data_IF_907596536762
#
_entry.id   IF_907596536762
#
_cell.length_a   1.000
_cell.length_b   1.000
_cell.length_c   1.000
_cell.angle_alpha   90.00
_cell.angle_beta   90.00
_cell.angle_gamma   90.00
#
_symmetry.space_group_name_H-M   'P 1'
#
loop_
_entity.id
_entity.type
_entity.pdbx_description
1 polymer ?
#
# COMPACT_ATOMS: atom_id res chain seq x y z
N UNK A 1 9.93 51.89 -57.42
CA UNK A 1 9.73 54.03 -57.72
C UNK A 1 11.06 53.72 -58.46
N UNK A 2 10.70 53.39 -59.82
CA UNK A 2 11.69 54.47 -60.79
C UNK A 2 10.99 55.04 -62.46
N UNK A 3 10.26 56.32 -62.10
CA UNK A 3 10.05 56.36 -63.39
C UNK A 3 10.83 57.68 -64.06
N UNK A 4 11.41 56.49 -65.52
CA UNK A 4 12.18 57.19 -66.15
C UNK A 4 11.33 57.64 -67.41
N UNK A 5 11.54 59.29 -67.56
CA UNK A 5 10.75 59.89 -68.71
C UNK A 5 11.24 59.53 -69.97
N UNK A 6 10.12 58.72 -70.77
CA UNK A 6 10.16 58.46 -71.83
C UNK A 6 9.71 60.11 -72.42
N UNK A 7 10.43 61.11 -72.58
CA UNK A 7 9.66 61.88 -74.02
C UNK A 7 9.87 61.66 -75.39
N UNK A 8 8.53 61.50 -75.88
CA UNK A 8 9.00 61.98 -77.15
C UNK A 8 9.07 63.07 -77.76
N UNK A 9 9.97 63.38 -78.22
CA UNK A 9 10.60 64.31 -78.50
C UNK A 9 10.25 64.32 -79.87
N UNK A 10 8.74 64.76 -80.29
CA UNK A 10 8.29 65.33 -82.02
C UNK A 10 9.41 66.49 -82.00
N UNK A 11 9.97 66.30 -82.65
CA UNK A 11 10.54 67.65 -83.73
C UNK A 11 9.65 67.83 -84.59
N UNK A 12 9.26 69.05 -84.23
CA UNK A 12 8.40 69.66 -85.23
C UNK A 12 8.70 70.40 -86.62
N UNK A 13 9.48 69.10 -87.45
CA UNK A 13 9.85 69.99 -88.64
C UNK A 13 8.44 69.88 -89.61
N UNK A 14 8.57 71.01 -89.45
CA UNK A 14 7.34 71.74 -90.60
C UNK A 14 7.20 71.13 -91.93
N UNK A 15 6.27 70.51 -92.00
CA UNK A 15 6.08 69.28 -93.63
C UNK A 15 5.82 70.52 -94.30
N UNK A 16 6.47 71.04 -95.11
CA UNK A 16 6.36 72.16 -96.03
C UNK A 16 5.24 71.42 -96.92
N UNK A 17 3.72 72.68 -96.95
CA UNK A 17 2.73 71.87 -97.38
C UNK A 17 2.98 72.17 -99.03
N UNK A 18 2.39 70.83 -99.89
CA UNK A 18 2.58 70.35 -101.09
C UNK A 18 2.08 71.86 -101.91
N UNK A 19 1.60 72.59 -101.32
CA UNK A 19 0.74 73.81 -102.17
C UNK A 19 1.68 75.14 -101.87
N UNK A 20 2.81 75.25 -100.97
CA UNK A 20 3.31 76.40 -100.79
C UNK A 20 4.64 76.89 -101.61
N UNK A 21 4.71 75.59 -102.41
CA UNK A 21 5.85 75.70 -103.16
C UNK A 21 5.97 76.79 -104.30
N UNK A 22 6.85 77.75 -103.88
CA UNK A 22 7.06 79.17 -104.97
C UNK A 22 7.27 79.57 -106.12
N UNK A 23 6.61 78.11 -107.15
CA UNK A 23 6.55 77.91 -108.63
C UNK A 23 5.55 77.81 -109.41
N UNK A 24 5.20 79.04 -109.63
CA UNK A 24 3.68 79.93 -110.40
C UNK A 24 2.33 79.56 -110.29
N UNK A 25 1.29 79.96 -109.94
CA UNK A 25 -0.16 79.94 -109.52
C UNK A 25 -0.53 78.67 -110.60
N UNK A 26 -0.12 78.60 -111.68
CA UNK A 26 -0.65 77.64 -112.20
C UNK A 26 -0.05 76.33 -112.18
N UNK A 27 0.82 76.20 -111.49
CA UNK A 27 1.07 74.36 -110.95
C UNK A 27 0.86 74.36 -110.32
N UNK A 28 0.37 75.24 -109.32
CA UNK A 28 -0.57 74.72 -107.83
C UNK A 28 -1.60 74.42 -108.35
N UNK A 29 -2.47 75.37 -109.44
CA UNK A 29 -4.15 74.72 -109.82
C UNK A 29 -3.86 73.34 -110.28
N UNK A 30 -2.77 73.18 -111.40
CA UNK A 30 -2.19 71.66 -111.62
C UNK A 30 -2.46 70.29 -110.86
N UNK A 31 -1.67 70.94 -109.87
CA UNK A 31 -0.98 69.75 -109.18
C UNK A 31 -2.90 69.90 -107.98
N UNK A 32 -3.31 70.62 -107.51
CA UNK A 32 -4.66 70.96 -107.17
C UNK A 32 -5.88 69.76 -107.69
N UNK A 33 -5.47 70.54 -109.03
CA UNK A 33 -6.42 69.55 -109.83
C UNK A 33 -6.20 68.06 -110.41
N UNK A 34 -4.62 67.72 -110.03
CA UNK A 34 -4.11 66.49 -110.45
C UNK A 34 -4.61 65.58 -109.27
N UNK A 35 -4.52 65.97 -108.13
CA UNK A 35 -4.60 65.67 -106.75
C UNK A 35 -6.37 65.40 -106.37
N UNK A 36 -6.85 66.17 -107.02
CA UNK A 36 -8.57 65.81 -107.14
C UNK A 36 -8.81 64.64 -108.34
N UNK A 37 -8.41 65.21 -109.47
CA UNK A 37 -8.82 63.41 -110.40
C UNK A 37 -8.16 62.46 -109.85
N UNK A 38 -6.89 62.53 -109.26
CA UNK A 38 -6.63 61.16 -108.47
C UNK A 38 -7.80 60.69 -107.32
N UNK A 39 -7.91 61.38 -106.32
CA UNK A 39 -8.68 61.21 -105.52
C UNK A 39 -10.27 61.03 -105.84
N UNK A 40 -10.75 61.48 -107.23
CA UNK A 40 -11.90 61.41 -107.85
C UNK A 40 -12.25 59.89 -108.15
N UNK A 41 -10.87 58.96 -109.29
CA UNK A 41 -10.28 58.07 -109.44
C UNK A 41 -10.50 56.90 -108.55
N UNK A 42 -9.91 57.77 -107.16
CA UNK A 42 -9.89 57.01 -106.27
C UNK A 42 -10.82 56.29 -105.19
N UNK A 43 -12.29 57.17 -105.64
CA UNK A 43 -12.96 57.01 -105.16
C UNK A 43 -14.10 56.65 -105.50
N UNK A 44 -13.85 56.63 -107.39
CA UNK A 44 -14.53 55.24 -108.42
C UNK A 44 -14.14 53.96 -108.16
N UNK A 45 -13.03 54.08 -108.08
CA UNK A 45 -12.31 52.61 -107.44
C UNK A 45 -12.68 51.54 -106.22
N UNK A 46 -12.73 52.89 -105.17
CA UNK A 46 -13.33 52.69 -103.83
C UNK A 46 -15.10 52.59 -104.21
N UNK A 47 -15.65 53.07 -105.08
CA UNK A 47 -17.36 53.06 -105.53
C UNK A 47 -17.49 51.32 -106.06
N UNK A 48 -16.13 51.16 -106.75
CA UNK A 48 -16.40 49.85 -107.55
C UNK A 48 -15.83 48.11 -106.39
N UNK A 49 -15.29 48.83 -105.71
CA UNK A 49 -14.65 47.63 -104.49
C UNK A 49 -15.90 47.60 -103.79
N UNK A 50 -16.66 49.02 -103.49
CA UNK A 50 -18.32 48.71 -102.50
C UNK A 50 -18.99 47.72 -103.18
N UNK A 51 -19.00 48.06 -104.59
CA UNK A 51 -20.29 47.16 -105.55
C UNK A 51 -19.91 45.86 -105.59
N UNK A 52 -18.78 45.48 -105.20
CA UNK A 52 -18.46 43.92 -105.36
C UNK A 52 -18.46 43.57 -103.88
N UNK A 53 -18.74 43.92 -103.02
CA UNK A 53 -19.01 43.11 -101.95
C UNK A 53 -20.32 43.52 -101.27
N UNK A 54 -21.37 43.57 -102.20
CA UNK A 54 -22.63 44.25 -102.34
C UNK A 54 -23.44 42.95 -101.46
N UNK A 55 -23.18 41.95 -100.10
CA UNK A 55 -23.87 41.48 -99.49
C UNK A 55 -24.09 42.50 -98.26
N UNK A 56 -23.32 43.22 -97.67
CA UNK A 56 -23.35 43.68 -96.22
C UNK A 56 -23.25 45.11 -96.68
N UNK A 57 -24.90 45.83 -96.85
CA UNK A 57 -25.06 47.12 -97.18
C UNK A 57 -25.36 47.60 -95.84
N UNK A 58 -24.60 47.90 -94.36
CA UNK A 58 -24.34 48.47 -93.65
C UNK A 58 -24.02 50.13 -94.26
N UNK A 59 -25.25 51.14 -93.64
CA UNK A 59 -25.27 52.24 -93.90
C UNK A 59 -25.02 53.35 -92.74
N UNK A 60 -23.15 52.99 -92.79
CA UNK A 60 -22.65 53.91 -91.78
C UNK A 60 -22.38 55.08 -92.23
N UNK A 61 -23.20 56.36 -92.11
CA UNK A 61 -23.48 57.35 -92.43
C UNK A 61 -22.09 57.91 -91.14
N UNK A 62 -20.94 57.64 -90.35
CA UNK A 62 -20.33 57.85 -89.79
C UNK A 62 -19.46 59.01 -90.15
N UNK A 63 -19.12 60.11 -89.76
CA UNK A 63 -18.27 61.32 -89.43
C UNK A 63 -17.31 61.34 -89.98
N UNK A 64 -15.83 62.21 -90.28
CA UNK A 64 -14.46 62.06 -90.50
C UNK A 64 -13.43 61.36 -88.94
N UNK A 65 -13.14 60.56 -89.28
CA UNK A 65 -12.88 59.98 -87.92
C UNK A 65 -11.84 60.83 -86.86
N UNK A 66 -12.90 61.07 -85.92
CA UNK A 66 -12.22 61.57 -84.53
C UNK A 66 -11.26 60.88 -83.48
N UNK A 67 -10.14 61.19 -82.70
CA UNK A 67 -10.06 60.22 -81.52
C UNK A 67 -10.54 59.65 -80.49
N UNK A 68 -10.48 58.31 -80.25
CA UNK A 68 -11.78 58.00 -79.33
C UNK A 68 -10.63 56.96 -78.26
N UNK A 69 -10.75 57.32 -76.91
CA UNK A 69 -10.19 56.67 -75.94
C UNK A 69 -10.07 55.75 -75.85
N UNK A 70 -9.23 54.64 -75.27
CA UNK A 70 -9.55 53.30 -74.69
C UNK A 70 -10.69 52.69 -73.76
N UNK A 71 -11.06 53.82 -72.90
CA UNK A 71 -11.96 53.88 -72.24
C UNK A 71 -13.37 53.75 -72.86
N UNK A 72 -13.76 54.51 -74.06
CA UNK A 72 -14.91 54.93 -75.05
C UNK A 72 -14.81 53.88 -76.49
N UNK A 73 -14.06 53.30 -76.63
CA UNK A 73 -14.00 52.25 -77.44
C UNK A 73 -14.35 50.54 -77.06
N UNK A 74 -13.85 50.38 -75.27
CA UNK A 74 -13.66 49.24 -74.84
C UNK A 74 -14.61 49.21 -73.41
N UNK A 75 -15.00 49.98 -73.04
CA UNK A 75 -15.49 49.96 -71.72
C UNK A 75 -16.82 51.07 -71.52
N UNK A 76 -17.90 51.34 -72.38
CA UNK A 76 -18.74 51.37 -73.11
C UNK A 76 -20.28 50.39 -71.92
N UNK A 77 -21.84 50.75 -71.80
CA UNK A 77 -21.99 50.02 -70.79
C UNK A 77 -22.87 49.07 -71.52
N UNK A 78 -22.13 48.21 -72.18
CA UNK A 78 -22.74 46.75 -72.92
C UNK A 78 -22.78 45.97 -72.29
N UNK A 79 -23.60 45.35 -72.47
CA UNK A 79 -23.68 43.51 -71.31
C UNK A 79 -22.57 43.28 -71.89
N UNK A 80 -21.96 42.66 -70.89
CA UNK A 80 -20.65 41.70 -71.60
C UNK A 80 -20.85 40.62 -72.16
N UNK A 81 -22.45 39.97 -72.12
CA UNK A 81 -22.72 38.58 -72.95
C UNK A 81 -22.88 39.07 -74.11
N UNK A 82 -23.30 40.19 -74.64
CA UNK A 82 -23.87 40.43 -76.04
C UNK A 82 -22.30 41.53 -76.91
N UNK A 83 -21.70 41.84 -76.37
CA UNK A 83 -20.52 42.16 -76.75
C UNK A 83 -19.03 40.63 -76.22
N UNK A 84 -19.31 39.83 -76.64
CA UNK A 84 -19.05 38.65 -77.17
C UNK A 84 -19.85 39.10 -78.63
N UNK A 85 -18.62 40.18 -79.49
CA UNK A 85 -18.55 40.09 -80.96
C UNK A 85 -18.65 38.61 -81.72
N UNK A 86 -19.65 38.08 -82.27
CA UNK A 86 -19.50 37.13 -82.89
C UNK A 86 -18.26 36.80 -83.70
N UNK A 87 -17.18 35.77 -83.05
CA UNK A 87 -15.91 35.40 -83.81
C UNK A 87 -15.88 35.26 -85.34
N UNK A 88 -16.83 36.19 -85.82
CA UNK A 88 -16.99 36.52 -87.51
C UNK A 88 -17.73 37.34 -87.35
N UNK A 89 -16.65 38.51 -86.64
CA UNK A 89 -16.55 39.50 -88.22
C UNK A 89 -15.89 39.27 -89.00
N UNK A 90 -16.58 38.80 -90.28
CA UNK A 90 -15.53 38.30 -91.71
C UNK A 90 -14.95 39.57 -91.61
N UNK A 91 -13.75 39.00 -92.27
CA UNK A 91 -12.98 40.31 -92.89
C UNK A 91 -13.70 40.85 -94.11
N UNK A 92 -14.65 40.83 -94.59
CA UNK A 92 -15.34 41.55 -95.31
C UNK A 92 -16.32 42.63 -94.53
N UNK A 93 -16.82 42.22 -92.68
CA UNK A 93 -17.31 42.93 -92.33
C UNK A 93 -16.30 44.23 -92.24
N UNK A 94 -15.52 44.03 -91.48
CA UNK A 94 -14.37 44.82 -91.32
C UNK A 94 -14.09 45.67 -92.38
N UNK A 95 -13.80 44.88 -93.74
CA UNK A 95 -13.32 45.90 -95.19
C UNK A 95 -15.03 46.73 -95.60
N UNK A 96 -15.31 46.30 -95.69
CA UNK A 96 -17.19 47.21 -95.57
C UNK A 96 -16.72 48.81 -94.83
N UNK A 97 -16.64 48.61 -93.48
CA UNK A 97 -16.39 50.13 -92.55
C UNK A 97 -14.86 50.40 -92.91
N UNK A 98 -14.19 50.02 -93.53
CA UNK A 98 -12.56 50.50 -93.74
C UNK A 98 -12.75 50.94 -95.07
N UNK A 99 -13.63 50.35 -96.39
CA UNK A 99 -14.06 51.31 -97.32
C UNK A 99 -15.02 52.21 -97.33
N UNK A 100 -15.62 52.19 -96.23
CA UNK A 100 -16.58 53.44 -95.93
C UNK A 100 -15.83 54.43 -95.51
N UNK A 101 -14.83 54.05 -94.20
CA UNK A 101 -14.42 55.14 -93.73
C UNK A 101 -13.20 55.78 -94.67
N UNK A 102 -12.29 55.10 -95.50
CA UNK A 102 -11.53 55.29 -96.65
C UNK A 102 -12.28 56.50 -97.78
N UNK A 103 -13.82 55.87 -98.12
CA UNK A 103 -14.36 56.63 -99.00
C UNK A 103 -14.69 57.94 -98.46
N UNK A 104 -15.41 58.28 -97.05
CA UNK A 104 -15.57 59.28 -96.52
C UNK A 104 -14.46 60.12 -96.31
N UNK A 105 -13.52 59.62 -96.06
CA UNK A 105 -11.88 60.50 -95.74
C UNK A 105 -11.54 61.19 -96.78
N UNK A 106 -11.69 60.67 -97.92
CA UNK A 106 -11.10 60.79 -99.51
C UNK A 106 -12.01 61.61 -100.09
N UNK A 107 -13.46 61.93 -99.76
CA UNK A 107 -14.43 62.63 -100.24
C UNK A 107 -14.26 64.47 -99.44
N UNK A 108 -13.64 63.91 -98.04
CA UNK A 108 -13.89 64.95 -97.11
C UNK A 108 -11.90 65.88 -97.59
N UNK A 109 -11.43 65.07 -97.81
CA UNK A 109 -9.94 65.31 -98.43
C UNK A 109 -9.94 66.22 -99.74
N UNK A 110 -10.88 65.58 -100.22
CA UNK A 110 -11.22 66.56 -101.61
C UNK A 110 -12.00 67.40 -101.80
N UNK A 111 -13.02 67.50 -100.52
CA UNK A 111 -13.29 68.60 -100.66
C UNK A 111 -12.24 69.89 -100.05
N UNK A 112 -11.54 69.37 -98.82
CA UNK A 112 -10.60 70.63 -98.52
C UNK A 112 -9.73 71.05 -99.71
N UNK A 113 -9.41 70.24 -100.34
CA UNK A 113 -8.22 70.29 -100.99
C UNK A 113 -8.73 71.39 -102.27
N UNK A 114 -9.71 70.76 -102.70
CA UNK A 114 -11.00 71.56 -103.74
C UNK A 114 -11.71 73.16 -103.33
N UNK A 115 -11.26 73.19 -101.78
CA UNK A 115 -12.19 74.71 -101.30
C UNK A 115 -10.73 76.00 -100.43
N UNK A 116 -10.32 74.93 -99.94
CA UNK A 116 -8.96 75.44 -99.30
C UNK A 116 -7.44 75.16 -99.42
N UNK A 117 -7.61 74.07 -100.13
CA UNK A 117 -6.31 73.73 -100.46
C UNK A 117 -5.26 73.10 -99.43
N UNK A 118 -5.50 72.59 -98.38
CA UNK A 118 -4.72 72.04 -97.31
C UNK A 118 -5.82 70.44 -96.80
N UNK A 119 -4.70 70.12 -96.07
CA UNK A 119 -4.65 68.49 -96.20
C UNK A 119 -4.93 67.92 -94.42
N UNK A 120 -5.51 68.90 -93.84
CA UNK A 120 -5.53 68.89 -92.26
C UNK A 120 -6.59 67.91 -91.81
N UNK A 121 -7.58 67.64 -92.56
CA UNK A 121 -8.41 66.28 -92.40
C UNK A 121 -8.11 65.38 -91.90
N UNK A 122 -6.94 65.02 -93.73
CA UNK A 122 -6.19 64.04 -93.65
C UNK A 122 -5.52 63.58 -92.35
N UNK A 123 -4.66 64.44 -91.92
CA UNK A 123 -3.64 64.61 -90.72
C UNK A 123 -3.76 64.11 -89.81
N UNK A 124 -5.41 64.74 -89.38
CA UNK A 124 -5.94 64.46 -88.12
C UNK A 124 -6.82 63.12 -88.31
N UNK A 125 -7.11 62.88 -89.35
CA UNK A 125 -7.57 61.37 -89.32
C UNK A 125 -6.13 60.59 -88.68
N UNK A 126 -4.98 60.35 -89.92
CA UNK A 126 -4.14 59.82 -89.64
C UNK A 126 -3.79 60.11 -88.22
N UNK A 127 -3.10 61.09 -87.85
CA UNK A 127 -2.80 61.37 -86.28
C UNK A 127 -3.69 60.23 -84.95
N UNK A 128 -5.05 60.48 -85.46
CA UNK A 128 -6.15 59.90 -84.88
C UNK A 128 -6.32 58.41 -84.60
N UNK A 129 -6.25 58.11 -85.61
CA UNK A 129 -5.72 56.60 -86.29
C UNK A 129 -4.50 55.61 -85.51
N UNK A 130 -3.39 56.37 -85.42
CA UNK A 130 -2.34 56.04 -85.17
C UNK A 130 -2.25 56.23 -83.41
N UNK A 131 -2.67 57.32 -82.90
CA UNK A 131 -2.81 57.42 -81.94
C UNK A 131 -4.02 56.06 -80.78
N UNK A 132 -5.00 55.64 -81.81
CA UNK A 132 -5.75 54.41 -81.29
C UNK A 132 -4.74 52.96 -81.91
N UNK A 133 -4.20 52.90 -82.43
CA UNK A 133 -3.08 51.87 -82.83
C UNK A 133 -2.24 51.38 -81.83
N UNK A 134 -1.22 52.81 -81.21
CA UNK A 134 -0.54 52.99 -80.18
C UNK A 134 -1.09 51.91 -79.08
N UNK A 135 -2.53 52.99 -78.43
CA UNK A 135 -3.17 52.33 -77.59
C UNK A 135 -3.81 50.72 -77.39
N UNK A 136 -4.04 50.31 -78.84
CA UNK A 136 -4.43 49.92 -78.65
C UNK A 136 -3.01 48.20 -78.54
N UNK A 137 -2.35 48.58 -79.04
CA UNK A 137 -0.57 48.09 -78.82
C UNK A 137 -0.41 47.50 -77.06
N UNK A 138 -0.81 49.11 -76.67
CA UNK A 138 -0.18 48.66 -75.10
C UNK A 138 -1.53 47.85 -74.61
N UNK A 139 -2.39 48.25 -74.98
CA UNK A 139 -3.47 47.16 -73.72
C UNK A 139 -3.40 45.57 -74.53
N UNK A 140 -2.73 45.29 -75.59
CA UNK A 140 -1.96 43.68 -75.70
C UNK A 140 -1.27 43.88 -74.98
N UNK A 141 -0.11 44.25 -74.88
CA UNK A 141 1.14 44.55 -74.07
C UNK A 141 0.40 44.07 -72.61
N UNK A 142 -0.03 45.03 -72.16
CA UNK A 142 -0.69 44.57 -70.92
C UNK A 142 -1.39 43.46 -70.76
N UNK A 143 -2.46 43.09 -71.66
CA UNK A 143 -3.14 42.01 -71.44
C UNK A 143 -2.40 40.11 -71.58
N UNK A 144 -1.05 40.56 -72.44
CA UNK A 144 0.14 40.07 -72.35
C UNK A 144 1.13 39.47 -70.80
N UNK A 145 1.45 40.80 -70.08
CA UNK A 145 1.71 40.90 -68.60
C UNK A 145 0.99 40.48 -67.56
N UNK A 146 -0.32 41.07 -67.93
CA UNK A 146 -0.93 40.18 -66.97
C UNK A 146 -1.98 38.87 -66.83
N UNK A 147 -1.55 38.07 -68.71
CA UNK A 147 -1.45 36.82 -68.22
C UNK A 147 -0.43 35.89 -67.50
N UNK A 148 0.75 36.89 -67.85
CA UNK A 148 2.11 36.20 -67.09
C UNK A 148 1.54 36.48 -65.88
N UNK A 149 0.96 37.40 -64.97
CA UNK A 149 0.96 37.76 -63.62
C UNK A 149 -0.55 36.43 -63.38
N UNK A 150 -1.10 36.29 -64.10
CA UNK A 150 -2.32 35.18 -63.51
C UNK A 150 -1.92 33.96 -63.35
N UNK A 151 -1.18 33.43 -64.48
CA UNK A 151 -0.27 31.90 -64.63
C UNK A 151 0.35 31.83 -63.59
N UNK A 152 1.40 32.58 -62.99
CA UNK A 152 2.26 32.60 -62.25
C UNK A 152 1.59 32.48 -60.71
N UNK A 153 0.40 33.71 -60.26
CA UNK A 153 -0.20 33.65 -59.52
C UNK A 153 -1.11 31.84 -58.85
N UNK A 154 -1.65 31.74 -60.21
CA UNK A 154 -1.65 30.31 -59.93
C UNK A 154 -1.15 29.06 -59.98
N UNK A 155 0.35 29.32 -60.56
CA UNK A 155 1.31 28.10 -59.72
C UNK A 155 2.02 28.47 -58.06
N UNK A 156 2.00 29.96 -57.55
CA UNK A 156 2.06 29.92 -56.30
C UNK A 156 1.15 29.21 -55.69
N UNK A 157 -0.29 29.80 -56.23
CA UNK A 157 -1.61 29.14 -55.14
C UNK A 157 -1.29 27.73 -55.14
N UNK A 158 -1.43 26.64 -56.28
CA UNK A 158 -1.45 25.26 -56.43
C UNK A 158 0.34 24.77 -55.37
N UNK A 159 1.28 25.49 -55.71
CA UNK A 159 2.18 25.35 -54.68
C UNK A 159 1.81 25.48 -53.33
N UNK A 160 1.44 26.48 -52.94
CA UNK A 160 0.53 26.84 -51.64
C UNK A 160 -0.11 25.05 -51.04
N UNK A 161 -0.94 25.19 -51.80
CA UNK A 161 -1.94 23.84 -51.57
C UNK A 161 -1.24 23.27 -51.53
N UNK A 162 -0.45 22.42 -52.46
CA UNK A 162 0.32 21.41 -52.07
C UNK A 162 0.98 21.17 -50.73
N UNK A 163 1.77 22.31 -50.47
CA UNK A 163 2.98 21.94 -49.29
C UNK A 163 2.10 22.28 -47.69
N UNK A 164 0.51 23.11 -47.84
CA UNK A 164 0.01 22.80 -47.03
C UNK A 164 -0.77 21.74 -46.71
N UNK A 165 -1.39 20.64 -48.02
CA UNK A 165 -1.67 19.44 -48.40
C UNK A 165 -0.29 18.51 -47.22
N UNK A 166 0.71 18.63 -47.68
CA UNK A 166 1.65 18.17 -46.87
C UNK A 166 1.93 18.05 -45.91
N UNK A 167 1.86 19.23 -45.33
CA UNK A 167 2.15 19.63 -44.00
C UNK A 167 1.04 19.39 -42.72
N UNK A 168 -0.15 19.24 -43.47
CA UNK A 168 -1.18 18.46 -42.64
C UNK A 168 -1.19 16.98 -42.22
N UNK A 169 -0.82 16.43 -43.66
CA UNK A 169 -0.36 15.18 -43.85
C UNK A 169 0.65 14.48 -42.30
N UNK A 170 1.48 15.30 -42.71
CA UNK A 170 2.95 15.13 -41.84
C UNK A 170 2.90 15.25 -40.45
N UNK A 171 1.50 16.55 -40.07
CA UNK A 171 1.04 16.69 -38.81
C UNK A 171 0.20 15.00 -38.43
N UNK A 172 -1.10 15.04 -39.20
CA UNK A 172 -1.86 13.54 -38.73
C UNK A 172 -0.96 12.84 -38.80
N UNK A 173 0.52 12.05 -39.28
CA UNK A 173 1.07 11.53 -38.92
C UNK A 173 1.83 11.10 -37.57
N UNK A 174 2.08 12.55 -36.64
CA UNK A 174 2.45 12.92 -35.93
C UNK A 174 1.50 12.71 -34.96
N UNK A 175 0.74 13.48 -34.91
CA UNK A 175 -0.69 12.89 -34.51
C UNK A 175 -0.88 11.63 -34.18
N UNK A 176 -0.86 10.69 -35.00
CA UNK A 176 -1.33 9.35 -35.02
C UNK A 176 -0.32 8.36 -34.45
N UNK A 177 1.18 8.97 -34.48
CA UNK A 177 2.53 8.03 -33.46
C UNK A 177 2.27 8.58 -32.09
N UNK A 178 1.95 9.89 -31.86
CA UNK A 178 2.19 10.26 -30.32
C UNK A 178 0.41 9.56 -29.96
N UNK A 179 -0.30 9.61 -30.26
CA UNK A 179 -1.43 8.81 -29.54
C UNK A 179 -1.91 7.50 -29.61
N UNK A 180 -1.08 6.76 -30.64
CA UNK A 180 -0.30 5.25 -30.12
C UNK A 180 0.52 5.26 -28.94
N UNK A 181 1.85 7.02 -28.87
CA UNK A 181 2.66 6.14 -27.74
C UNK A 181 1.87 6.03 -26.60
N UNK A 182 1.27 7.48 -26.17
CA UNK A 182 0.49 7.84 -25.03
C UNK A 182 -1.13 6.30 -24.93
N UNK A 183 -1.58 6.09 -25.63
CA UNK A 183 -2.17 4.76 -25.47
C UNK A 183 -1.78 3.67 -24.86
N UNK A 184 -0.12 3.53 -25.37
CA UNK A 184 0.69 2.32 -24.77
C UNK A 184 1.00 2.64 -23.54
N UNK A 185 1.53 4.28 -23.08
CA UNK A 185 1.89 4.41 -21.74
C UNK A 185 0.93 4.76 -20.91
N UNK A 186 -0.36 4.24 -20.87
CA UNK A 186 -1.29 4.41 -20.45
C UNK A 186 -1.92 2.88 -20.40
N UNK A 187 -1.62 1.62 -21.12
CA UNK A 187 -1.92 0.29 -21.24
C UNK A 187 -0.45 -0.33 -20.21
N UNK A 188 0.73 0.39 -20.32
CA UNK A 188 1.96 -0.35 -19.35
C UNK A 188 1.64 0.05 -18.03
N UNK A 189 1.28 1.61 -17.64
CA UNK A 189 0.92 2.29 -16.68
C UNK A 189 0.05 1.72 -15.91
N UNK A 190 -1.12 0.69 -16.40
CA UNK A 190 -2.22 0.49 -15.92
C UNK A 190 -1.53 -1.15 -15.64
N UNK A 191 -0.71 -1.66 -16.19
CA UNK A 191 -0.53 -3.47 -15.99
C UNK A 191 0.63 -3.28 -14.91
N UNK A 192 1.70 -2.01 -15.01
CA UNK A 192 2.57 -1.81 -14.06
C UNK A 192 1.74 -1.97 -12.77
N UNK A 193 0.97 -0.83 -12.36
CA UNK A 193 0.49 -0.49 -11.57
C UNK A 193 -0.86 -1.63 -10.74
N UNK A 194 -1.20 -2.63 -11.36
CA UNK A 194 -2.00 -3.71 -11.16
C UNK A 194 -0.35 -4.79 -11.05
N UNK A 195 0.38 -4.93 -11.28
CA UNK A 195 1.48 -5.96 -10.55
C UNK A 195 1.86 -5.40 -9.52
N UNK A 196 2.32 -3.78 -9.23
CA UNK A 196 2.50 -3.64 -7.99
C UNK A 196 1.56 -3.73 -6.95
N UNK A 197 0.37 -3.57 -6.90
CA UNK A 197 -0.79 -3.61 -6.27
C UNK A 197 -0.59 -4.94 -5.51
N UNK A 198 -1.05 -6.17 -6.44
CA UNK A 198 -0.97 -7.30 -6.55
C UNK A 198 0.57 -7.92 -5.92
N UNK A 199 1.57 -7.50 -6.13
CA UNK A 199 2.51 -7.92 -5.23
C UNK A 199 2.59 -7.73 -4.19
N UNK A 200 2.61 -5.84 -3.48
CA UNK A 200 1.92 -5.56 -2.22
C UNK A 200 1.52 -6.71 -1.65
N UNK A 201 -0.16 -6.88 -1.63
CA UNK A 201 -1.38 -7.78 -1.33
C UNK A 201 -0.37 -8.93 -1.00
N UNK A 202 0.46 -9.44 -2.00
CA UNK A 202 1.47 -11.08 -1.47
C UNK A 202 2.05 -10.92 -0.50
N UNK A 203 3.11 -9.33 -0.40
CA UNK A 203 3.97 -9.44 0.30
C UNK A 203 3.79 -9.25 2.05
N UNK A 204 2.65 -8.58 2.08
CA UNK A 204 1.80 -7.77 3.10
C UNK A 204 0.74 -9.44 3.68
N UNK A 205 0.85 -9.92 2.99
CA UNK A 205 0.15 -11.48 3.24
C UNK A 205 0.84 -12.88 3.79
N UNK A 206 2.24 -12.46 3.16
CA UNK A 206 3.47 -13.65 3.79
C UNK A 206 3.84 -12.72 4.75
N UNK A 207 3.92 -12.05 4.83
CA UNK A 207 4.77 -11.47 5.94
C UNK A 207 3.58 -11.61 7.06
N UNK A 208 2.47 -11.29 7.03
CA UNK A 208 1.01 -11.65 7.89
C UNK A 208 1.09 -13.13 8.77
N UNK A 209 1.55 -13.58 7.37
CA UNK A 209 1.57 -15.17 7.93
C UNK A 209 2.67 -16.02 8.30
N UNK A 210 3.97 -15.02 8.40
CA UNK A 210 5.33 -15.55 8.79
C UNK A 210 5.34 -14.89 10.52
N UNK A 211 4.07 -13.55 10.48
CA UNK A 211 4.56 -12.91 12.07
C UNK A 211 3.59 -14.13 13.02
N UNK A 212 2.50 -14.47 12.39
CA UNK A 212 1.61 -15.48 12.54
C UNK A 212 2.41 -16.66 13.21
N UNK A 213 3.05 -17.66 12.60
CA UNK A 213 3.99 -18.54 12.60
C UNK A 213 4.56 -18.11 14.13
N UNK A 214 5.37 -17.25 13.87
CA UNK A 214 6.86 -16.92 15.29
C UNK A 214 5.68 -16.51 16.38
N UNK A 215 4.30 -16.50 16.15
CA UNK A 215 3.66 -16.04 17.19
C UNK A 215 3.37 -17.00 18.01
N UNK A 216 2.66 -17.92 17.08
CA UNK A 216 2.11 -19.55 17.39
C UNK A 216 3.35 -20.02 18.04
N UNK A 217 4.66 -20.01 17.51
CA UNK A 217 5.70 -20.57 18.35
C UNK A 217 6.06 -20.03 19.50
N UNK A 218 5.79 -18.62 19.58
CA UNK A 218 6.04 -18.19 21.39
C UNK A 218 5.10 -18.49 22.34
N UNK A 219 3.46 -18.32 21.68
CA UNK A 219 2.18 -19.06 22.32
C UNK A 219 2.56 -20.11 22.64
N UNK A 220 3.05 -21.78 21.55
CA UNK A 220 2.83 -22.44 22.00
C UNK A 220 4.12 -22.91 22.95
N UNK A 221 5.60 -22.45 23.15
CA UNK A 221 7.08 -22.68 24.58
C UNK A 221 6.12 -21.53 25.65
N UNK A 222 5.55 -20.83 26.02
CA UNK A 222 4.76 -19.94 26.67
C UNK A 222 3.29 -20.89 27.05
N UNK A 223 3.09 -21.61 26.82
CA UNK A 223 1.55 -22.72 27.04
C UNK A 223 2.16 -23.96 27.91
N UNK A 224 3.58 -24.91 27.05
CA UNK A 224 4.28 -25.48 27.81
C UNK A 224 4.64 -24.85 28.74
N UNK A 225 5.55 -23.74 29.06
CA UNK A 225 6.09 -23.82 30.10
C UNK A 225 5.02 -23.43 31.69
N UNK A 226 3.70 -22.61 31.32
CA UNK A 226 2.60 -22.74 31.93
C UNK A 226 2.16 -24.33 32.42
N UNK A 227 2.32 -25.30 31.39
CA UNK A 227 1.90 -26.06 31.67
C UNK A 227 2.67 -27.40 32.45
N UNK A 228 4.26 -27.23 32.42
CA UNK A 228 4.81 -27.14 33.48
C UNK A 228 5.00 -26.88 34.60
N UNK A 229 4.84 -25.33 34.61
CA UNK A 229 4.58 -24.75 36.44
C UNK A 229 3.51 -25.19 36.99
N UNK A 230 2.49 -25.88 36.45
CA UNK A 230 1.12 -25.88 37.05
C UNK A 230 1.29 -27.56 37.24
N UNK A 231 2.10 -28.61 36.69
CA UNK A 231 2.52 -29.68 37.17
C UNK A 231 3.33 -29.76 38.36
N UNK A 232 4.54 -29.34 37.88
CA UNK A 232 5.45 -28.40 39.75
C UNK A 232 4.57 -28.61 40.55
N UNK A 233 3.65 -27.20 40.19
CA UNK A 233 2.97 -26.85 42.28
C UNK A 233 1.73 -28.21 42.13
N UNK A 234 1.61 -29.21 41.61
CA UNK A 234 0.80 -30.03 41.62
C UNK A 234 1.60 -31.36 42.59
N UNK A 235 2.42 -31.59 41.72
CA UNK A 235 3.98 -31.77 42.64
C UNK A 235 4.24 -31.92 44.19
N UNK A 236 4.70 -30.20 43.95
CA UNK A 236 4.93 -29.72 45.50
C UNK A 236 3.86 -30.27 46.23
N UNK A 237 2.42 -29.60 46.13
CA UNK A 237 1.91 -29.85 47.66
C UNK A 237 1.57 -31.44 47.14
N UNK A 238 1.51 -32.39 46.72
CA UNK A 238 1.23 -33.83 47.18
C UNK A 238 2.34 -34.04 47.62
N UNK A 239 3.82 -33.62 47.33
CA UNK A 239 5.06 -34.02 47.88
C UNK A 239 4.90 -33.12 49.67
N UNK A 240 4.50 -31.78 50.16
CA UNK A 240 4.55 -31.32 50.91
C UNK A 240 3.43 -32.03 51.62
N UNK A 241 1.95 -32.74 51.18
CA UNK A 241 0.85 -33.42 51.97
C UNK A 241 1.61 -34.36 52.43
N UNK A 242 2.61 -35.67 51.46
CA UNK A 242 3.26 -36.84 51.98
C UNK A 242 4.21 -36.54 53.19
N UNK A 243 4.79 -35.42 53.19
CA UNK A 243 5.90 -35.02 54.27
C UNK A 243 4.52 -34.44 55.76
N UNK A 244 3.89 -33.82 55.06
CA UNK A 244 2.82 -33.54 56.79
C UNK A 244 2.06 -34.79 56.84
N UNK A 245 1.80 -35.75 56.40
CA UNK A 245 1.14 -36.85 56.54
C UNK A 245 1.87 -37.92 57.64
N UNK A 246 3.12 -38.30 57.05
CA UNK A 246 4.22 -38.85 57.89
C UNK A 246 5.01 -37.93 58.63
N UNK A 247 5.16 -36.51 58.86
CA UNK A 247 5.25 -36.08 60.28
C UNK A 247 4.21 -36.18 61.26
N UNK A 248 2.81 -36.11 60.93
CA UNK A 248 2.03 -36.60 61.67
C UNK A 248 2.22 -37.97 62.19
N UNK A 249 2.47 -39.53 61.02
CA UNK A 249 2.44 -40.49 61.55
C UNK A 249 3.83 -40.66 62.72
N UNK A 250 4.86 -39.79 62.39
CA UNK A 250 6.33 -39.57 63.25
C UNK A 250 5.59 -39.37 65.16
N UNK A 251 4.91 -37.89 64.97
CA UNK A 251 4.36 -37.50 65.95
C UNK A 251 3.49 -38.57 67.00
N UNK A 252 2.49 -39.45 65.97
CA UNK A 252 1.71 -40.21 67.07
C UNK A 252 3.00 -41.30 67.20
N UNK A 253 3.40 -41.90 66.36
CA UNK A 253 4.22 -42.83 67.19
C UNK A 253 5.46 -42.48 68.26
N UNK A 254 5.79 -41.12 68.01
CA UNK A 254 6.33 -40.95 69.51
C UNK A 254 5.62 -40.18 70.60
N UNK A 255 4.22 -40.32 70.68
CA UNK A 255 3.24 -40.08 71.77
C UNK A 255 2.99 -41.48 72.15
N UNK A 256 2.74 -42.14 71.22
CA UNK A 256 2.74 -43.39 71.75
C UNK A 256 3.61 -44.50 72.63
N UNK A 257 4.85 -44.29 71.99
CA UNK A 257 5.58 -44.21 72.98
C UNK A 257 5.95 -44.13 74.18
N UNK A 258 6.04 -42.65 74.17
CA UNK A 258 5.82 -41.74 75.22
C UNK A 258 5.01 -42.14 76.40
N UNK A 259 3.35 -42.18 76.09
CA UNK A 259 2.56 -42.51 76.73
C UNK A 259 2.69 -44.31 77.24
N UNK A 260 3.74 -45.20 76.70
CA UNK A 260 3.56 -46.47 76.86
C UNK A 260 4.84 -46.65 77.94
N UNK A 261 5.61 -45.92 77.57
CA UNK A 261 6.58 -45.44 78.39
C UNK A 261 6.22 -45.31 80.39
N UNK A 262 5.73 -44.04 79.98
CA UNK A 262 4.85 -43.40 81.18
C UNK A 262 3.96 -44.53 81.98
N UNK A 263 3.23 -45.11 81.16
CA UNK A 263 2.51 -46.52 81.89
C UNK A 263 3.49 -47.48 82.35
N UNK A 264 4.40 -48.02 81.47
CA UNK A 264 5.44 -48.88 82.21
C UNK A 264 6.26 -48.29 82.85
N UNK A 265 6.31 -46.71 83.28
CA UNK A 265 6.80 -46.12 84.70
C UNK A 265 5.91 -45.96 86.07
N UNK A 266 4.68 -46.06 85.89
CA UNK A 266 3.66 -45.91 86.84
C UNK A 266 3.70 -47.07 87.48
N UNK A 267 3.52 -48.41 86.36
CA UNK A 267 2.81 -49.55 87.33
C UNK A 267 4.48 -49.83 87.52
N UNK A 268 5.43 -49.20 87.53
CA UNK A 268 7.14 -50.47 88.29
C UNK A 268 6.69 -49.73 89.53
N UNK A 269 6.89 -48.07 89.55
CA UNK A 269 6.76 -47.11 90.45
C UNK A 269 5.13 -48.18 91.79
N UNK A 270 4.23 -47.98 91.08
CA UNK A 270 3.20 -48.93 91.65
C UNK A 270 3.85 -50.28 92.74
N UNK A 271 4.49 -51.31 91.47
CA UNK A 271 4.80 -52.91 92.04
C UNK A 271 5.93 -52.40 93.08
N UNK A 272 7.11 -51.45 92.85
CA UNK A 272 7.61 -51.08 94.00
C UNK A 272 7.08 -50.41 95.33
N UNK A 273 6.21 -49.81 95.29
CA UNK A 273 5.31 -49.51 95.83
C UNK A 273 4.97 -50.44 97.26
N UNK A 274 4.05 -51.19 96.73
CA UNK A 274 3.85 -52.41 97.14
C UNK A 274 5.13 -53.41 97.29
N UNK A 275 5.96 -53.66 96.79
CA UNK A 275 6.87 -53.92 97.52
C UNK A 275 7.58 -53.51 99.03
N UNK A 276 7.35 -52.34 98.90
CA UNK A 276 8.04 -51.67 100.09
C UNK A 276 6.96 -52.02 101.07
N UNK A 277 5.99 -51.72 100.83
CA UNK A 277 5.04 -51.55 101.83
C UNK A 277 4.65 -53.54 102.50
N UNK A 278 5.03 -54.34 101.60
CA UNK A 278 5.04 -55.95 101.79
C UNK A 278 6.17 -56.04 102.92
N UNK A 279 7.67 -55.20 102.33
CA UNK A 279 8.90 -55.49 103.08
C UNK A 279 8.94 -54.79 104.82
N UNK A 280 7.89 -53.46 104.71
CA UNK A 280 7.77 -52.95 106.39
C UNK A 280 6.44 -53.67 106.81
N UNK A 281 5.96 -54.47 106.34
CA UNK A 281 5.21 -55.46 106.88
C UNK A 281 5.48 -56.52 107.62
N UNK A 282 6.45 -57.17 106.91
CA UNK A 282 7.68 -58.22 107.18
C UNK A 282 8.31 -57.58 108.49
N UNK A 283 9.16 -56.62 107.69
CA UNK A 283 9.64 -56.19 109.10
C UNK A 283 8.83 -55.72 110.62
N UNK A 284 7.41 -55.16 110.86
CA UNK A 284 7.02 -55.54 111.77
C UNK A 284 6.55 -56.62 112.49
N UNK A 285 5.66 -57.91 111.51
CA UNK A 285 5.65 -59.11 112.10
C UNK A 285 7.08 -59.91 112.72
N UNK A 286 8.24 -59.73 111.69
CA UNK A 286 9.17 -60.05 112.07
C UNK A 286 10.20 -59.20 113.30
N UNK A 287 9.83 -58.29 114.27
CA UNK A 287 10.01 -57.42 115.07
C UNK A 287 9.06 -58.00 116.35
N UNK A 288 7.71 -57.88 115.83
CA UNK A 288 6.61 -58.58 116.72
C UNK A 288 7.13 -59.86 117.08
N UNK A 289 7.14 -61.07 116.21
CA UNK A 289 7.84 -62.24 116.29
C UNK A 289 8.96 -62.00 117.25
N UNK A 290 10.07 -61.32 117.04
CA UNK A 290 11.49 -61.17 117.89
C UNK A 290 11.27 -60.92 119.36
N UNK A 291 10.00 -59.85 119.61
CA UNK A 291 9.74 -59.38 120.84
C UNK A 291 8.92 -60.56 121.38
N UNK A 292 8.11 -61.67 120.80
CA UNK A 292 6.91 -62.28 121.56
C UNK A 292 8.33 -63.40 122.05
N UNK A 293 9.18 -63.36 121.67
CA UNK A 293 10.06 -64.70 121.20
C UNK A 293 10.92 -64.42 122.52
N UNK A 294 11.31 -63.16 122.74
CA UNK A 294 12.27 -62.76 123.72
C UNK A 294 11.53 -62.62 125.05
N UNK A 295 9.98 -62.45 124.85
CA UNK A 295 9.43 -62.61 125.88
C UNK A 295 9.17 -64.00 126.22
N UNK A 296 8.90 -65.28 125.67
CA UNK A 296 8.79 -66.37 125.96
C UNK A 296 10.29 -67.17 126.25
N UNK A 297 11.41 -66.55 125.92
CA UNK A 297 12.37 -66.46 126.73
C UNK A 297 12.60 -66.33 127.77
N UNK A 298 11.83 -64.95 128.31
CA UNK A 298 12.16 -64.66 129.56
C UNK A 298 11.39 -65.81 130.89
N UNK A 299 10.32 -65.92 130.17
CA UNK A 299 9.26 -66.79 130.66
C UNK A 299 9.59 -68.04 131.26
N UNK A 300 10.35 -68.82 130.14
CA UNK A 300 10.99 -70.22 130.10
C UNK A 300 12.16 -70.24 130.99
N UNK A 301 12.90 -68.72 131.23
CA UNK A 301 13.92 -69.02 131.93
C UNK A 301 13.61 -68.71 133.43
N UNK A 302 12.31 -67.79 133.69
CA UNK A 302 12.64 -67.53 135.12
C UNK A 302 11.40 -69.04 135.59
N UNK A 303 10.66 -70.08 134.50
CA UNK A 303 10.38 -71.36 134.98
C UNK A 303 11.23 -72.31 135.18
N UNK A 304 12.56 -72.03 134.41
CA UNK A 304 13.27 -72.69 134.87
C UNK A 304 14.41 -72.79 135.86
N UNK A 305 14.39 -71.34 136.39
CA UNK A 305 14.42 -70.59 138.07
C UNK A 305 13.73 -71.59 139.08
N UNK A 306 12.43 -71.37 138.65
CA UNK A 306 11.46 -71.45 139.57
C UNK A 306 11.23 -72.86 139.86
N UNK A 307 11.39 -73.73 138.50
CA UNK A 307 11.67 -75.32 138.69
C UNK A 307 13.08 -76.06 139.44
N UNK A 308 14.22 -75.42 139.31
CA UNK A 308 15.58 -75.17 139.96
C UNK A 308 15.18 -74.63 141.73
N UNK A 309 14.44 -74.10 142.05
CA UNK A 309 14.45 -73.88 143.46
C UNK A 309 13.50 -74.78 143.85
N UNK A 310 12.73 -75.32 143.49
CA UNK A 310 11.83 -75.78 143.73
C UNK A 310 12.45 -77.95 143.93
N UNK A 311 13.38 -78.00 142.78
CA UNK A 311 14.22 -79.04 143.51
C UNK A 311 15.07 -78.79 144.16
N UNK A 312 16.06 -77.99 144.61
CA UNK A 312 16.51 -77.48 145.49
C UNK A 312 15.75 -77.83 147.11
N UNK A 313 14.39 -77.05 146.87
CA UNK A 313 13.51 -77.50 148.41
C UNK A 313 13.33 -78.65 148.31
N UNK A 314 12.85 -79.41 147.19
CA UNK A 314 12.59 -81.00 147.49
C UNK A 314 13.88 -81.96 147.92
N UNK A 315 15.06 -81.54 147.34
CA UNK A 315 16.32 -81.93 147.72
C UNK A 315 16.47 -81.49 149.35
N UNK A 316 16.33 -80.54 149.79
CA UNK A 316 16.74 -79.95 151.23
C UNK A 316 15.59 -81.18 152.18
N UNK A 317 14.28 -81.16 151.96
CA UNK A 317 13.02 -81.77 152.26
C UNK A 317 13.69 -83.63 152.13
N UNK A 318 14.40 -84.22 151.06
CA UNK A 318 14.82 -85.58 151.12
C UNK A 318 15.63 -85.61 151.80
N UNK A 319 16.67 -84.55 152.50
CA UNK A 319 18.47 -84.54 152.92
C UNK A 319 17.61 -84.79 154.67
N UNK A 320 17.04 -84.17 154.86
CA UNK A 320 16.16 -83.82 156.48
C UNK A 320 15.49 -85.13 156.77
N UNK A 321 14.59 -85.81 155.27
CA UNK A 321 13.96 -87.16 155.55
C UNK A 321 15.33 -88.37 155.75
N UNK A 322 16.47 -88.36 155.04
CA UNK A 322 17.37 -88.66 154.97
C UNK A 322 18.43 -89.13 156.34
N UNK A 323 18.40 -87.68 156.86
CA UNK A 323 18.94 -87.22 157.73
C UNK A 323 17.87 -88.20 159.35
N UNK A 324 16.85 -88.11 159.31
CA UNK A 324 15.75 -88.64 160.05
C UNK A 324 15.96 -89.95 160.35
N UNK A 325 16.09 -90.60 159.16
CA UNK A 325 15.90 -92.20 158.75
C UNK A 325 17.48 -92.73 159.61
N UNK A 326 18.66 -92.19 159.20
CA UNK A 326 19.57 -92.58 160.05
C UNK A 326 19.75 -92.32 161.14
N UNK A 327 19.34 -91.49 161.70
CA UNK A 327 18.62 -91.19 163.41
C UNK A 327 17.63 -92.22 164.12
N UNK A 328 16.77 -92.67 163.47
CA UNK A 328 15.75 -93.55 163.79
C UNK A 328 16.45 -95.09 163.34
N UNK A 329 17.37 -95.40 162.41
CA UNK A 329 18.32 -96.64 162.20
C UNK A 329 19.07 -96.55 162.96
N UNK A 330 20.04 -95.83 163.62
CA UNK A 330 20.92 -95.88 164.87
C UNK A 330 20.17 -95.97 166.08
N UNK A 331 19.38 -95.26 166.09
CA UNK A 331 18.37 -95.23 167.53
C UNK A 331 18.43 -96.54 167.44
N UNK A 332 17.78 -97.49 165.91
CA UNK A 332 17.30 -98.78 166.06
C UNK A 332 18.28 -99.87 166.44
N UNK A 333 19.38 -99.67 165.88
CA UNK A 333 20.49 -100.40 166.47
C UNK A 333 20.85 -100.17 167.55
N UNK A 334 21.08 -99.04 168.32
CA UNK A 334 21.07 -99.04 170.10
C UNK A 334 20.46 -99.87 170.67
N UNK A 335 19.19 -99.52 170.07
CA UNK A 335 17.93 -100.20 171.14
C UNK A 335 18.06 -102.11 170.94
N UNK A 336 18.69 -102.78 169.97
CA UNK A 336 19.21 -104.01 169.90
C UNK A 336 20.40 -104.09 170.22
N UNK A 337 21.40 -103.26 170.46
CA UNK A 337 22.68 -103.62 171.33
C UNK A 337 22.44 -103.52 172.74
N UNK A 338 21.50 -102.40 173.12
CA UNK A 338 21.32 -102.45 174.60
C UNK A 338 20.36 -103.43 175.27
N UNK A 339 19.83 -104.49 174.84
CA UNK A 339 18.68 -105.14 175.03
C UNK A 339 17.65 -104.91 175.73
N UNK A 340 16.94 -103.63 175.62
CA UNK A 340 15.81 -102.97 176.16
C UNK A 340 15.36 -103.12 175.07
N UNK A 341 13.71 -103.41 174.87
CA UNK A 341 12.84 -104.52 173.89
C UNK A 341 12.51 -105.59 173.70
N UNK A 342 11.59 -105.89 172.59
CA UNK A 342 10.18 -106.84 173.10
C UNK A 342 11.26 -108.05 172.75
N UNK A 343 11.86 -108.46 172.69
CA UNK A 343 13.00 -109.60 171.62
C UNK A 343 13.33 -110.49 172.66
N UNK A 344 12.77 -110.98 173.84
CA UNK A 344 13.24 -112.21 174.11
C UNK A 344 12.57 -113.36 174.12
N UNK A 345 13.11 -114.53 173.51
CA UNK A 345 12.06 -115.72 172.98
C UNK A 345 11.87 -116.39 174.09
N UNK A 346 10.47 -117.51 174.01
CA UNK A 346 9.84 -117.77 175.17
C UNK A 346 8.87 -119.26 174.23
N UNK A 347 8.14 -120.23 175.01
CA UNK A 347 7.91 -121.19 174.53
C UNK A 347 6.68 -121.81 175.74
N UNK A 348 5.58 -122.24 175.60
CA UNK A 348 4.98 -123.06 174.72
C UNK A 348 3.00 -123.03 175.02
N UNK A 349 2.28 -123.77 174.59
CA UNK A 349 1.84 -124.63 173.42
C UNK A 349 0.29 -124.40 173.03
N UNK A 350 -0.12 -124.38 171.97
CA UNK A 350 -1.52 -124.19 171.79
C UNK A 350 -2.11 -124.05 172.61
N UNK A 351 -3.96 -123.28 172.08
CA UNK A 351 -4.57 -123.83 170.63
C UNK A 351 -6.04 -123.06 170.44
N UNK A 352 -5.80 -123.17 168.85
CA UNK A 352 -7.59 -123.48 168.48
C UNK A 352 -8.38 -122.07 168.05
N UNK A 353 -8.96 -122.06 166.71
CA UNK A 353 -10.31 -122.27 166.77
C UNK A 353 -10.70 -120.35 166.58
N UNK A 354 -11.34 -120.40 165.32
CA UNK A 354 -12.59 -119.41 164.76
C UNK A 354 -12.84 -117.86 165.02
N UNK A 355 -12.81 -116.71 164.30
CA UNK A 355 -13.50 -116.70 163.07
C UNK A 355 -12.26 -116.09 162.00
#
# INVERSE_FOLDING_TARGET
MDTENFKPSLEDKEVDSLFNLSSSHLVNLFVKEAINTVFDECLQQLNILRHLNMHNTIELDRDVIKYETLHDRYTGIEDHAQTRIPFVSTNYDKMVIDINTFSNIIKETSREIRDNGTTKILETCINALRNMMLDDEKLVEEKSNNLKIIKELRKQYNNETFDNIRTIEETNEKIKKLAFDVESAIVYGRLETKYFINWEIIRVEQNRITCKEREQKFWNISKEGRDKIELEKKCHYQFNKYIDEDRVNCLESINYWVQRYDNEIENREAEMLQMKTKLEAMSITHKNVLQEHKKRQKEMAEWKAYKKEMHKKKAREADVKWASLIVQTWWRAIMTIKGIGPYKPKKHKKKNDED
#
